data_IF_047303373372
#
_entry.id   IF_047303373372
#
_cell.length_a   1.000
_cell.length_b   1.000
_cell.length_c   1.000
_cell.angle_alpha   90.00
_cell.angle_beta   90.00
_cell.angle_gamma   90.00
#
_symmetry.space_group_name_H-M   'P 1'
#
loop_
_entity.id
_entity.type
_entity.pdbx_description
1 polymer ?
#
# COMPACT_ATOMS: atom_id res chain seq x y z
N UNK A 1 8.03 8.45 -24.96
CA UNK A 1 7.73 7.03 -24.74
C UNK A 1 6.75 6.96 -23.87
N UNK A 2 5.96 6.06 -24.29
CA UNK A 2 4.18 6.21 -23.28
C UNK A 2 4.67 4.53 -22.53
N UNK A 3 4.42 5.15 -21.20
CA UNK A 3 4.73 3.69 -20.39
C UNK A 3 2.92 3.05 -20.19
N UNK A 4 3.10 2.21 -21.14
CA UNK A 4 1.61 1.31 -20.91
C UNK A 4 2.02 0.13 -19.60
N UNK A 5 0.87 0.17 -19.03
CA UNK A 5 0.70 -0.37 -17.80
C UNK A 5 -0.36 -1.99 -18.70
N UNK A 6 -0.34 -3.29 -18.67
CA UNK A 6 -0.92 -3.90 -19.35
C UNK A 6 -1.51 -4.83 -17.66
N UNK A 7 -3.19 -4.86 -18.11
CA UNK A 7 -3.89 -5.22 -17.23
C UNK A 7 -4.62 -6.59 -17.40
N UNK A 8 -4.12 -7.83 -17.10
CA UNK A 8 -4.89 -8.99 -17.53
C UNK A 8 -6.10 -9.17 -16.35
N UNK A 9 -6.77 -9.93 -17.53
CA UNK A 9 -8.06 -10.13 -17.16
C UNK A 9 -8.00 -11.05 -15.75
N UNK A 10 -7.38 -11.14 -15.28
CA UNK A 10 -7.43 -12.66 -14.26
C UNK A 10 -6.71 -11.52 -12.97
N UNK A 11 -6.32 -10.36 -13.67
CA UNK A 11 -5.91 -9.70 -12.82
C UNK A 11 -6.27 -9.12 -11.21
N UNK A 12 -5.90 -9.46 -10.41
CA UNK A 12 -6.27 -9.83 -9.01
C UNK A 12 -5.82 -8.23 -7.95
N UNK A 13 -6.41 -7.87 -6.89
CA UNK A 13 -6.24 -6.83 -5.96
C UNK A 13 -4.91 -7.25 -5.02
N UNK A 14 -4.13 -6.56 -4.86
CA UNK A 14 -2.71 -6.91 -4.28
C UNK A 14 -2.65 -6.98 -2.79
N UNK A 15 -4.16 -6.30 -2.05
CA UNK A 15 -4.55 -6.06 -0.96
C UNK A 15 -5.47 -6.95 -0.56
N UNK A 16 -6.64 -7.24 -1.41
CA UNK A 16 -7.68 -8.00 -1.02
C UNK A 16 -7.59 -9.15 -1.47
N UNK A 17 -6.66 -9.81 -2.71
CA UNK A 17 -7.04 -11.18 -3.59
C UNK A 17 -8.28 -11.13 -4.64
N UNK A 18 -9.17 -10.01 -4.59
CA UNK A 18 -10.10 -10.19 -5.41
C UNK A 18 -10.19 -9.78 -6.49
N UNK A 19 -10.98 -9.94 -7.35
CA UNK A 19 -10.69 -9.44 -8.97
C UNK A 19 -10.81 -7.77 -9.01
N UNK A 20 -9.51 -7.30 -9.61
CA UNK A 20 -9.59 -5.94 -9.85
C UNK A 20 -11.04 -5.08 -10.22
N UNK A 21 -11.51 -5.80 -11.10
CA UNK A 21 -12.36 -5.37 -12.25
C UNK A 21 -13.93 -5.12 -11.69
N UNK A 22 -13.86 -5.75 -10.34
CA UNK A 22 -15.12 -5.29 -9.30
C UNK A 22 -15.47 -4.28 -8.89
N UNK A 23 -14.54 -3.20 -8.97
CA UNK A 23 -14.91 -1.68 -8.36
C UNK A 23 -14.27 -0.92 -9.16
N UNK A 24 -13.72 0.42 -9.08
CA UNK A 24 -12.81 1.39 -9.50
C UNK A 24 -11.38 0.96 -8.75
N UNK A 25 -10.86 0.72 -9.83
CA UNK A 25 -9.08 0.59 -9.69
C UNK A 25 -7.80 1.20 -9.70
N UNK A 26 -6.48 1.21 -9.13
CA UNK A 26 -5.53 1.78 -9.84
C UNK A 26 -4.89 1.21 -10.20
N UNK A 27 -3.48 1.01 -11.25
CA UNK A 27 -2.58 -0.07 -11.87
C UNK A 27 -1.56 1.09 -12.00
N UNK A 28 -0.46 0.55 -11.15
CA UNK A 28 0.77 1.24 -11.13
C UNK A 28 2.11 0.96 -12.12
N UNK A 29 3.12 1.77 -12.62
CA UNK A 29 3.87 1.50 -13.61
C UNK A 29 4.89 0.77 -12.91
N UNK A 30 5.06 -0.14 -11.58
CA UNK A 30 5.36 -1.39 -11.64
C UNK A 30 4.49 -2.50 -11.30
N UNK A 31 3.61 -2.54 -12.12
CA UNK A 31 2.84 -3.69 -12.03
C UNK A 31 1.89 -4.11 -10.75
N UNK A 32 1.78 -3.24 -10.08
CA UNK A 32 0.92 -3.64 -9.01
C UNK A 32 -0.69 -2.77 -8.95
N UNK A 33 -1.75 -3.55 -8.63
CA UNK A 33 -2.71 -3.30 -9.16
C UNK A 33 -3.75 -2.94 -7.71
N UNK A 34 -4.57 -2.25 -7.64
CA UNK A 34 -4.99 -2.19 -6.10
C UNK A 34 -6.75 -1.41 -6.49
N UNK A 35 -7.59 -2.48 -6.07
CA UNK A 35 -8.99 -1.73 -5.50
C UNK A 35 -8.70 0.01 -5.41
N UNK A 36 -9.47 1.28 -5.87
CA UNK A 36 -9.77 2.72 -4.89
C UNK A 36 -9.73 2.37 -3.91
N UNK A 37 -10.72 2.02 -3.49
CA UNK A 37 -11.04 1.47 -1.79
C UNK A 37 -9.56 1.00 -0.93
N UNK A 38 -8.88 -0.09 -1.57
CA UNK A 38 -7.55 -0.94 -1.09
C UNK A 38 -6.69 0.20 -1.05
N UNK A 39 -6.46 1.15 -1.73
CA UNK A 39 -5.50 2.13 -1.99
C UNK A 39 -5.70 3.24 -0.80
N UNK A 40 -7.18 3.61 -1.13
CA UNK A 40 -6.99 4.72 0.01
C UNK A 40 -6.72 3.83 1.77
N UNK A 41 -7.68 3.29 1.93
CA UNK A 41 -7.07 2.04 3.15
C UNK A 41 -5.92 2.29 3.38
N UNK A 42 -4.70 1.72 2.84
CA UNK A 42 -2.91 1.60 2.61
C UNK A 42 -2.61 3.43 2.97
N UNK A 43 -3.13 4.13 2.19
CA UNK A 43 -2.90 5.00 1.84
C UNK A 43 -2.35 6.38 2.98
N UNK A 44 -3.94 6.51 3.50
CA UNK A 44 -4.21 7.49 3.89
C UNK A 44 -3.53 7.77 5.43
N UNK A 45 -3.29 6.20 6.05
CA UNK A 45 -2.91 6.45 7.18
C UNK A 45 -1.36 6.87 7.16
N UNK A 46 -1.01 6.75 5.93
CA UNK A 46 0.84 6.88 5.77
C UNK A 46 0.70 7.74 5.04
N UNK A 47 -0.18 9.00 5.02
CA UNK A 47 0.42 10.30 4.14
C UNK A 47 1.14 11.24 5.51
N UNK A 48 2.15 12.27 5.15
CA UNK A 48 2.20 12.73 5.72
C UNK A 48 1.30 13.80 5.65
N UNK A 49 1.05 15.13 6.74
CA UNK A 49 0.02 15.90 7.05
C UNK A 49 -0.30 17.24 6.21
N UNK A 50 0.48 17.59 5.23
CA UNK A 50 -0.22 18.71 4.47
C UNK A 50 -1.00 17.92 3.23
N UNK A 51 -0.37 16.34 2.95
CA UNK A 51 -0.92 15.68 1.80
C UNK A 51 -2.42 14.81 2.04
N UNK A 52 -2.06 14.70 3.78
CA UNK A 52 -3.14 14.51 4.23
C UNK A 52 -5.15 15.60 4.20
N UNK A 53 -4.08 16.79 4.67
CA UNK A 53 -4.90 17.61 4.98
C UNK A 53 -5.52 18.41 3.69
N UNK A 54 -4.56 17.96 2.21
CA UNK A 54 -5.08 18.29 0.97
C UNK A 54 -6.06 17.18 0.43
N UNK A 55 -6.12 15.91 0.71
CA UNK A 55 -7.20 15.27 0.42
C UNK A 55 -8.28 15.05 1.05
N UNK A 56 -8.34 15.61 2.63
CA UNK A 56 -9.42 15.81 3.43
C UNK A 56 -10.55 17.10 2.93
N UNK A 57 -9.77 17.81 2.32
CA UNK A 57 -10.14 18.69 1.67
C UNK A 57 -10.92 18.90 0.16
N UNK A 58 -9.92 18.02 -0.49
CA UNK A 58 -10.83 17.55 -2.15
C UNK A 58 -11.75 16.96 -2.06
N UNK A 59 -11.56 16.00 -1.10
CA UNK A 59 -13.07 15.32 -0.48
C UNK A 59 -14.05 16.15 -0.08
N UNK A 60 -14.11 16.93 0.83
CA UNK A 60 -15.00 17.78 1.35
C UNK A 60 -15.72 19.07 -0.02
N UNK A 61 -15.40 19.33 -0.90
CA UNK A 61 -14.95 19.99 -2.15
C UNK A 61 -15.78 19.50 -3.06
N UNK A 62 -15.60 17.86 -3.37
CA UNK A 62 -16.67 16.99 -3.80
C UNK A 62 -17.66 16.46 -3.68
N UNK A 63 -17.64 16.20 -2.19
CA UNK A 63 -19.24 16.07 -1.36
C UNK A 63 -20.19 17.39 -1.27
N UNK A 64 -19.46 18.41 -1.43
CA UNK A 64 -20.54 19.87 -1.66
C UNK A 64 -20.53 20.37 -3.16
N UNK A 65 -19.92 19.18 -4.39
CA UNK A 65 -20.22 19.78 -5.13
C UNK A 65 -21.65 18.92 -5.91
N UNK A 66 -21.24 17.45 -5.29
CA UNK A 66 -22.35 16.09 -5.07
C UNK A 66 -23.53 16.77 -4.55
N UNK A 67 -23.67 17.38 -3.32
CA UNK A 67 -24.98 17.45 -2.70
C UNK A 67 -25.81 18.91 -3.31
N UNK A 68 -24.58 20.11 -4.26
CA UNK A 68 -25.32 20.89 -5.12
C UNK A 68 -25.67 20.83 -6.43
N UNK A 69 -25.81 19.66 -7.13
CA UNK A 69 -25.74 18.87 -8.32
C UNK A 69 -25.03 19.72 -8.94
N UNK A 70 -23.72 19.96 -8.94
CA UNK A 70 -23.01 20.83 -9.85
C UNK A 70 -22.23 19.93 -11.30
N UNK A 71 -22.57 20.77 -12.11
CA UNK A 71 -22.27 20.24 -13.78
C UNK A 71 -21.06 19.09 -13.61
N UNK A 72 -21.29 18.05 -14.24
CA UNK A 72 -20.62 16.33 -14.73
C UNK A 72 -18.82 16.69 -14.81
N UNK A 73 -18.89 18.20 -15.70
CA UNK A 73 -17.32 18.51 -15.99
C UNK A 73 -17.10 18.88 -13.97
N UNK A 74 -17.57 19.31 -13.43
CA UNK A 74 -16.78 20.21 -12.38
C UNK A 74 -16.35 18.62 -11.21
N UNK A 75 -17.58 17.83 -11.51
CA UNK A 75 -17.17 16.26 -10.78
C UNK A 75 -16.37 15.97 -11.20
N UNK A 76 -16.22 15.74 -12.46
CA UNK A 76 -14.48 14.73 -12.86
C UNK A 76 -13.76 15.25 -13.03
N UNK A 77 -13.60 16.90 -12.25
CA UNK A 77 -12.51 17.49 -12.14
C UNK A 77 -11.85 17.04 -10.67
N UNK A 78 -13.14 17.19 -9.66
CA UNK A 78 -12.66 17.25 -8.38
C UNK A 78 -12.30 15.59 -8.34
N UNK A 79 -13.40 14.37 -8.44
CA UNK A 79 -12.98 13.40 -8.88
C UNK A 79 -11.24 13.05 -9.29
N UNK A 80 -10.90 13.79 -10.31
CA UNK A 80 -9.35 13.12 -10.66
C UNK A 80 -8.42 13.72 -9.55
N UNK A 81 -8.96 15.05 -9.04
CA UNK A 81 -7.85 15.81 -8.42
C UNK A 81 -8.03 14.92 -6.91
N UNK A 82 -8.72 13.92 -6.10
CA UNK A 82 -8.63 12.96 -5.67
C UNK A 82 -7.80 12.15 -5.93
N UNK A 83 -8.40 11.07 -6.93
CA UNK A 83 -7.19 10.45 -7.31
C UNK A 83 -6.04 10.75 -8.09
N UNK A 84 -5.03 11.75 -8.56
CA UNK A 84 -4.15 11.93 -8.85
C UNK A 84 -3.34 11.55 -7.24
N UNK A 85 -3.89 12.33 -5.95
CA UNK A 85 -3.75 12.21 -4.49
C UNK A 85 -3.26 10.76 -4.61
N UNK A 86 -4.66 9.69 -4.29
CA UNK A 86 -4.71 8.61 -3.92
C UNK A 86 -3.71 7.70 -4.96
N UNK A 87 -3.46 7.68 -6.33
CA UNK A 87 -2.52 7.46 -7.24
C UNK A 87 -1.18 7.99 -7.25
N UNK A 88 -1.12 8.81 -6.51
CA UNK A 88 0.98 9.17 -6.69
C UNK A 88 1.83 8.67 -6.39
N UNK A 89 1.50 7.44 -5.38
CA UNK A 89 2.75 6.54 -5.39
C UNK A 89 1.90 4.98 -4.86
N UNK A 90 3.01 3.99 -5.17
CA UNK A 90 2.47 2.37 -5.14
C UNK A 90 2.39 2.58 -3.68
N UNK A 91 0.92 1.66 -3.07
CA UNK A 91 1.13 1.73 -1.34
C UNK A 91 2.41 0.80 -0.85
N UNK A 92 2.78 -0.60 -1.86
CA UNK A 92 3.76 -1.70 -1.54
C UNK A 92 4.92 -1.07 -2.02
N UNK A 93 5.35 -0.78 -3.08
CA UNK A 93 6.86 -0.15 -3.24
C UNK A 93 7.17 1.39 -3.71
N UNK A 94 6.23 1.78 -3.27
CA UNK A 94 6.13 3.49 -3.39
C UNK A 94 7.48 3.70 -1.85
N UNK A 95 7.09 5.49 -1.43
CA UNK A 95 7.79 5.72 -0.14
C UNK A 95 7.30 5.21 1.00
N UNK A 96 6.18 4.69 1.07
CA UNK A 96 5.83 4.45 2.38
C UNK A 96 6.57 2.80 2.48
N UNK A 97 7.01 2.18 1.83
CA UNK A 97 7.49 0.55 2.14
C UNK A 97 8.97 0.92 2.14
N UNK A 98 9.59 2.06 1.84
CA UNK A 98 10.88 2.46 2.06
C UNK A 98 11.56 3.21 3.05
N UNK A 99 9.91 4.00 3.85
CA UNK A 99 10.39 4.12 5.25
C UNK A 99 9.86 3.08 6.27
N UNK A 100 9.14 2.05 5.54
CA UNK A 100 9.43 1.02 6.98
C UNK A 100 10.33 -0.01 6.77
N UNK A 101 11.32 0.01 6.25
CA UNK A 101 12.59 -0.54 6.62
C UNK A 101 13.26 0.24 7.66
N UNK A 102 12.90 0.91 8.27
CA UNK A 102 13.98 1.96 9.51
C UNK A 102 13.14 1.46 10.44
N UNK A 103 11.50 1.03 10.46
CA UNK A 103 11.06 0.57 10.93
C UNK A 103 11.38 -1.14 11.77
N UNK A 104 11.54 -0.80 13.62
CA UNK A 104 11.64 -2.02 13.68
C UNK A 104 10.43 -3.28 13.34
N UNK A 105 10.87 -4.59 12.97
CA UNK A 105 9.95 -5.46 12.58
C UNK A 105 9.10 -6.18 13.90
N UNK A 106 10.11 -5.78 15.32
CA UNK A 106 9.06 -6.31 16.57
C UNK A 106 9.02 -4.79 17.08
N UNK A 107 7.46 -4.49 17.45
CA UNK A 107 7.08 -3.16 18.04
C UNK A 107 7.18 -3.28 20.00
N UNK A 108 7.35 -2.32 20.24
CA UNK A 108 7.57 -2.42 21.64
C UNK A 108 6.82 -2.60 22.43
N UNK A 109 5.63 -3.07 22.13
CA UNK A 109 4.41 -4.03 22.46
C UNK A 109 4.57 -5.29 22.86
N UNK A 110 5.62 -6.03 22.02
CA UNK A 110 5.66 -7.38 21.63
C UNK A 110 6.08 -8.26 22.86
N UNK A 111 5.82 -9.24 23.49
CA UNK A 111 5.96 -9.94 24.79
C UNK A 111 7.69 -10.67 24.18
N UNK A 112 8.16 -10.80 25.25
CA UNK A 112 9.77 -11.33 24.94
C UNK A 112 9.57 -12.88 24.64
N UNK A 113 8.59 -13.47 24.75
CA UNK A 113 7.96 -14.88 24.19
C UNK A 113 8.02 -14.49 22.86
N UNK A 114 7.40 -13.93 22.42
CA UNK A 114 7.11 -13.62 20.57
C UNK A 114 8.58 -13.72 19.92
N UNK A 115 9.46 -12.76 20.88
CA UNK A 115 10.70 -12.49 20.54
C UNK A 115 11.50 -13.62 20.40
N UNK A 116 11.43 -14.22 21.73
CA UNK A 116 12.48 -15.30 21.53
C UNK A 116 11.79 -16.41 20.68
N UNK A 117 10.83 -16.57 20.16
CA UNK A 117 10.41 -17.85 19.20
C UNK A 117 10.86 -17.49 17.91
N UNK A 118 11.37 -16.33 17.38
CA UNK A 118 11.92 -16.24 16.10
C UNK A 118 13.84 -15.68 16.21
N UNK A 119 14.33 -16.31 17.22
CA UNK A 119 15.64 -16.50 17.84
C UNK A 119 16.10 -18.03 16.74
N UNK A 120 16.73 -17.82 16.22
CA UNK A 120 17.41 -19.02 15.34
C UNK A 120 18.43 -19.72 16.00
N UNK A 121 17.95 -20.67 16.88
CA UNK A 121 18.69 -21.81 17.61
C UNK A 121 19.69 -22.54 16.57
N UNK A 122 20.99 -22.75 17.09
CA UNK A 122 21.75 -23.38 16.16
C UNK A 122 21.33 -24.96 16.65
N UNK A 123 21.13 -26.14 15.81
CA UNK A 123 20.50 -27.07 15.64
C UNK A 123 22.19 -27.73 16.25
N UNK A 124 21.80 -28.04 17.85
CA UNK A 124 23.61 -29.00 18.24
C UNK A 124 23.67 -30.35 17.13
N UNK A 125 22.80 -30.69 16.47
CA UNK A 125 23.64 -31.70 15.34
C UNK A 125 24.20 -30.67 14.37
N UNK A 126 25.04 -29.80 14.55
CA UNK A 126 25.72 -28.45 13.57
C UNK A 126 26.85 -29.00 14.41
N UNK A 127 27.40 -29.30 15.03
CA UNK A 127 28.87 -29.23 15.66
C UNK A 127 29.26 -30.48 15.75
N UNK A 128 28.60 -31.76 15.34
CA UNK A 128 29.52 -32.69 15.51
C UNK A 128 30.28 -33.12 14.39
N UNK A 129 31.21 -32.59 13.42
CA UNK A 129 32.13 -32.29 12.20
C UNK A 129 33.07 -31.80 12.79
N UNK A 130 34.00 -31.93 13.79
CA UNK A 130 35.35 -31.31 14.14
C UNK A 130 36.34 -31.92 15.07
N UNK A 131 36.06 -33.21 15.25
CA UNK A 131 36.85 -34.65 15.74
C UNK A 131 37.14 -35.72 15.36
N UNK A 132 37.69 -35.63 14.23
CA UNK A 132 38.48 -36.73 14.11
C UNK A 132 39.20 -37.00 12.24
N UNK A 133 40.70 -36.34 12.49
CA UNK A 133 41.71 -37.17 11.85
C UNK A 133 42.69 -36.80 12.73
N UNK A 134 43.80 -38.23 12.77
CA UNK A 134 44.37 -38.91 13.42
C UNK A 134 46.19 -38.47 12.82
#
# INVERSE_FOLDING_TARGET
MVRCVVVEVDQSCDVCCEPIFTERFYAFGCGHCFHASCCQRLRVPAMDVDTLAEFERRIVDLDRAMERGAPAEDLEQLESAVDDILAGECSICGTLMIRSIALPFIGAGESLEEINSWNIVEDPSDLQDEDGES
#
